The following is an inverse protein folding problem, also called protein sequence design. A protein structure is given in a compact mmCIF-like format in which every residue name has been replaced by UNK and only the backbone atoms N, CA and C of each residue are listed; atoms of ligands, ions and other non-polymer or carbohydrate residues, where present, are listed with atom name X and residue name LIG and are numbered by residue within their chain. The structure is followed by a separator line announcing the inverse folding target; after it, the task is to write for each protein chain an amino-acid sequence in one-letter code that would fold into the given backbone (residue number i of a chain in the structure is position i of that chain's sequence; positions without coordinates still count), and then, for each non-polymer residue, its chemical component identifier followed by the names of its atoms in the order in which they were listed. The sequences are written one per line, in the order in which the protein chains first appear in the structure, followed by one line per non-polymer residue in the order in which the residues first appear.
data_IF_306057626686
#
_entry.id   IF_306057626686
#
_cell.length_a   1.000
_cell.length_b   1.000
_cell.length_c   1.000
_cell.angle_alpha   90.00
_cell.angle_beta   90.00
_cell.angle_gamma   90.00
#
_symmetry.space_group_name_H-M   'P 1'
#
loop_
_entity.id
_entity.type
_entity.pdbx_description
1 polymer ?
#
# COMPACT_ATOMS: atom_id res chain seq x y z
N UNK A 1 37.20 -30.92 -39.78
CA UNK A 1 37.81 -31.74 -41.08
C UNK A 1 37.16 -32.35 -41.86
N UNK A 2 36.57 -31.34 -42.85
CA UNK A 2 36.29 -32.34 -44.41
C UNK A 2 36.71 -30.26 -45.71
N UNK A 3 37.80 -30.48 -46.09
CA UNK A 3 38.47 -29.44 -46.80
C UNK A 3 37.83 -29.92 -48.69
N UNK A 4 37.85 -28.78 -49.13
CA UNK A 4 37.48 -29.20 -50.49
C UNK A 4 36.95 -28.74 -50.90
N UNK A 5 36.86 -27.53 -52.14
CA UNK A 5 37.17 -26.61 -53.37
C UNK A 5 37.54 -25.31 -53.79
N UNK A 6 38.84 -26.07 -54.70
CA UNK A 6 39.35 -24.54 -55.27
C UNK A 6 38.83 -24.04 -56.64
N UNK A 7 40.13 -23.14 -56.72
CA UNK A 7 39.96 -22.48 -58.01
C UNK A 7 39.57 -21.17 -58.36
N UNK A 8 40.13 -19.97 -58.14
CA UNK A 8 41.28 -19.24 -58.73
C UNK A 8 41.04 -19.12 -60.57
N UNK A 9 40.88 -18.04 -60.54
CA UNK A 9 41.83 -17.62 -62.13
C UNK A 9 41.44 -15.85 -62.00
N UNK A 10 42.65 -15.72 -61.55
CA UNK A 10 43.29 -13.75 -62.80
C UNK A 10 42.89 -13.88 -63.80
N UNK A 11 42.50 -12.87 -64.68
CA UNK A 11 43.61 -12.09 -65.30
C UNK A 11 42.97 -10.45 -65.54
N UNK A 12 43.49 -9.22 -65.47
CA UNK A 12 44.11 -8.61 -65.97
C UNK A 12 43.50 -8.28 -67.59
N UNK A 13 43.14 -7.24 -67.69
CA UNK A 13 43.35 -6.49 -68.79
C UNK A 13 42.89 -5.17 -68.97
N UNK A 14 44.02 -3.96 -69.14
CA UNK A 14 44.07 -3.01 -69.75
C UNK A 14 43.83 -2.39 -70.61
N UNK A 15 43.32 -0.97 -69.79
CA UNK A 15 43.12 0.52 -70.55
C UNK A 15 42.33 1.26 -71.63
N UNK A 16 41.54 1.81 -71.44
CA UNK A 16 40.92 2.76 -72.17
C UNK A 16 40.74 4.43 -71.69
N UNK A 17 41.71 4.98 -71.80
CA UNK A 17 41.70 6.56 -71.37
C UNK A 17 40.51 6.86 -72.82
N UNK A 18 39.32 6.99 -72.19
CA UNK A 18 38.37 7.72 -73.03
C UNK A 18 37.97 9.43 -72.57
N UNK A 19 38.85 10.50 -73.63
CA UNK A 19 37.83 11.64 -73.53
C UNK A 19 36.74 11.96 -73.02
N UNK A 20 36.16 12.22 -71.72
CA UNK A 20 34.98 12.47 -71.50
C UNK A 20 34.89 14.57 -71.35
N UNK A 21 33.78 14.91 -72.50
CA UNK A 21 33.46 16.25 -72.79
C UNK A 21 33.43 16.84 -71.50
N UNK A 22 33.78 18.11 -70.82
CA UNK A 22 33.78 18.83 -69.87
C UNK A 22 32.29 19.67 -70.15
N UNK A 23 30.98 19.12 -69.25
CA UNK A 23 30.07 20.00 -69.64
C UNK A 23 30.28 21.00 -68.23
N UNK A 24 30.53 22.63 -68.80
CA UNK A 24 30.32 23.37 -67.61
C UNK A 24 28.92 23.14 -67.65
N UNK A 25 28.54 23.02 -66.28
CA UNK A 25 27.53 22.56 -65.96
C UNK A 25 27.05 24.46 -64.99
N UNK A 26 26.31 25.56 -65.70
CA UNK A 26 26.34 26.91 -65.18
C UNK A 26 25.44 26.59 -63.84
N UNK A 27 25.74 27.62 -62.83
CA UNK A 27 25.95 27.67 -61.48
C UNK A 27 23.97 28.29 -61.88
N UNK A 28 23.59 27.73 -61.09
CA UNK A 28 22.35 28.69 -61.36
C UNK A 28 22.17 29.58 -60.03
N UNK A 29 22.28 31.18 -60.41
CA UNK A 29 21.80 31.83 -59.55
C UNK A 29 20.68 31.61 -58.84
N UNK A 30 21.10 31.50 -57.76
CA UNK A 30 19.66 31.27 -56.56
C UNK A 30 19.47 32.36 -55.56
N UNK A 31 19.14 33.25 -55.65
CA UNK A 31 18.80 34.58 -54.89
C UNK A 31 18.86 34.05 -53.51
N UNK A 32 19.34 34.94 -52.58
CA UNK A 32 19.55 35.10 -50.92
C UNK A 32 18.26 34.50 -50.41
N UNK A 33 18.52 33.68 -50.25
CA UNK A 33 16.97 33.20 -48.70
C UNK A 33 17.01 33.80 -48.07
N UNK A 34 16.10 34.45 -46.87
CA UNK A 34 16.77 34.86 -45.56
C UNK A 34 16.31 33.44 -44.68
N UNK A 35 17.87 33.64 -43.80
CA UNK A 35 17.70 32.74 -42.92
C UNK A 35 16.47 32.06 -42.06
N UNK A 36 16.27 30.98 -42.20
CA UNK A 36 15.15 30.05 -41.34
C UNK A 36 15.60 30.48 -40.12
N UNK A 37 14.43 31.34 -39.27
CA UNK A 37 14.81 31.29 -37.84
C UNK A 37 14.96 30.18 -37.35
N UNK A 38 15.87 29.81 -36.26
CA UNK A 38 16.22 28.80 -35.34
C UNK A 38 15.16 28.19 -34.65
N UNK A 39 15.26 26.88 -34.76
CA UNK A 39 13.89 26.43 -33.86
C UNK A 39 13.53 26.84 -32.33
N UNK A 40 12.71 27.69 -31.92
CA UNK A 40 12.46 28.17 -30.57
C UNK A 40 12.56 27.42 -29.64
N UNK A 41 13.92 27.11 -28.24
CA UNK A 41 13.69 26.08 -27.48
C UNK A 41 12.84 26.58 -25.91
N UNK A 42 11.58 26.96 -26.61
CA UNK A 42 11.20 27.76 -25.13
C UNK A 42 10.04 26.20 -25.16
N UNK A 43 9.29 25.41 -26.50
CA UNK A 43 8.47 24.98 -26.24
C UNK A 43 8.60 23.41 -25.58
N UNK A 44 9.76 23.22 -25.54
CA UNK A 44 10.20 22.00 -25.25
C UNK A 44 10.26 21.85 -23.85
N UNK A 45 10.76 23.41 -23.56
CA UNK A 45 10.63 22.83 -21.85
C UNK A 45 9.29 23.35 -21.10
N UNK A 46 8.74 23.90 -21.57
CA UNK A 46 7.04 23.86 -21.12
C UNK A 46 6.43 22.45 -21.16
N UNK A 47 6.77 21.54 -22.22
CA UNK A 47 6.31 20.07 -22.38
C UNK A 47 6.66 19.58 -21.20
N UNK A 48 7.84 19.65 -21.28
CA UNK A 48 8.76 18.65 -20.19
C UNK A 48 8.16 18.53 -18.50
N UNK A 49 8.05 20.07 -18.55
CA UNK A 49 7.43 20.77 -17.30
C UNK A 49 6.07 19.80 -16.93
N UNK A 50 5.20 19.80 -17.73
CA UNK A 50 3.83 19.05 -18.27
C UNK A 50 3.87 17.50 -17.87
N UNK A 51 4.66 17.34 -19.04
CA UNK A 51 5.07 15.64 -18.63
C UNK A 51 5.44 14.98 -17.13
N UNK A 52 6.34 15.67 -16.61
CA UNK A 52 6.80 15.73 -15.79
C UNK A 52 5.89 15.76 -14.33
N UNK A 53 5.27 16.93 -14.03
CA UNK A 53 4.06 17.32 -13.76
C UNK A 53 2.90 16.34 -13.59
N UNK A 54 2.74 15.71 -14.61
CA UNK A 54 1.62 15.01 -15.04
C UNK A 54 1.91 13.55 -14.37
N UNK A 55 3.27 13.06 -14.43
CA UNK A 55 3.72 11.84 -14.15
C UNK A 55 3.75 11.77 -12.50
N UNK A 56 3.98 12.92 -12.03
CA UNK A 56 4.49 13.23 -10.36
C UNK A 56 2.81 12.69 -9.94
N UNK A 57 1.62 13.86 -10.59
CA UNK A 57 0.05 13.70 -10.34
C UNK A 57 -0.33 12.47 -10.38
N UNK A 58 0.11 11.19 -11.02
CA UNK A 58 0.07 10.23 -11.38
C UNK A 58 0.50 9.46 -10.63
N UNK A 59 2.08 9.57 -9.56
CA UNK A 59 2.31 8.93 -8.75
C UNK A 59 1.64 9.12 -7.77
N UNK A 60 1.56 10.30 -7.15
CA UNK A 60 0.71 10.93 -6.18
C UNK A 60 -0.66 10.13 -5.80
N UNK A 61 -1.20 10.26 -6.73
CA UNK A 61 -2.80 9.85 -7.15
C UNK A 61 -2.44 8.13 -6.77
N UNK A 62 -1.72 7.05 -7.56
CA UNK A 62 -1.65 5.65 -7.03
C UNK A 62 -0.85 5.46 -5.93
N UNK A 63 0.06 6.59 -5.33
CA UNK A 63 0.85 6.27 -3.72
C UNK A 63 -0.68 6.63 -2.75
N UNK A 64 -1.53 7.43 -3.04
CA UNK A 64 -2.93 7.71 -2.49
C UNK A 64 -3.64 6.68 -2.06
N UNK A 65 -4.30 5.79 -3.23
CA UNK A 65 -4.75 4.68 -3.75
C UNK A 65 -4.52 3.85 -2.89
N UNK A 66 -3.00 3.45 -3.20
CA UNK A 66 -2.67 2.59 -2.47
C UNK A 66 -2.68 2.43 -1.11
N UNK A 67 -2.30 3.50 -0.54
CA UNK A 67 -2.35 3.69 0.72
C UNK A 67 -4.01 3.45 1.70
N UNK A 68 -4.83 4.58 0.81
CA UNK A 68 -6.36 4.02 1.28
C UNK A 68 -6.56 2.37 0.77
N UNK A 69 -6.39 1.59 0.27
CA UNK A 69 -6.69 0.40 -0.23
C UNK A 69 -5.97 -0.27 0.95
N UNK A 70 -5.03 0.01 1.35
CA UNK A 70 -4.07 -0.91 2.28
C UNK A 70 -4.41 -0.47 3.38
N UNK A 71 -4.67 0.78 4.03
CA UNK A 71 -5.52 0.47 5.08
C UNK A 71 -6.76 -0.34 5.53
N UNK A 72 -7.39 0.03 4.31
CA UNK A 72 -9.30 -1.10 4.23
C UNK A 72 -8.76 -2.65 4.28
N UNK A 73 -7.86 -2.91 2.99
CA UNK A 73 -7.48 -4.09 3.06
C UNK A 73 -6.78 -4.86 4.59
N UNK A 74 -6.22 -4.70 5.05
CA UNK A 74 -4.80 -4.90 6.19
C UNK A 74 -5.95 -3.95 7.55
N UNK A 75 -6.66 -5.25 8.17
CA UNK A 75 -7.11 -4.28 9.17
C UNK A 75 -6.44 -4.07 10.27
N UNK A 76 -6.99 -2.64 10.87
CA UNK A 76 -6.23 -2.56 11.96
C UNK A 76 -5.46 -2.99 12.48
N UNK A 77 -3.88 -3.07 13.11
CA UNK A 77 -3.34 -3.93 14.18
C UNK A 77 -3.97 -3.53 15.31
N UNK A 78 -4.83 -4.24 16.16
CA UNK A 78 -5.59 -4.21 17.30
C UNK A 78 -4.41 -4.88 18.02
N UNK A 79 -3.96 -3.98 19.19
CA UNK A 79 -3.05 -4.34 20.17
C UNK A 79 -3.76 -5.00 21.95
N UNK A 80 -4.28 -5.49 22.61
CA UNK A 80 -5.00 -5.46 23.61
C UNK A 80 -4.54 -7.02 24.29
N UNK A 81 -4.88 -7.05 25.75
CA UNK A 81 -4.91 -8.54 26.42
C UNK A 81 -5.86 -8.28 27.06
N UNK A 82 -6.65 -9.44 27.62
CA UNK A 82 -7.35 -9.75 28.60
C UNK A 82 -6.83 -9.72 30.24
N UNK A 83 -7.17 -9.17 31.10
CA UNK A 83 -6.49 -8.98 32.44
C UNK A 83 -7.05 -10.09 33.48
N UNK A 84 -8.21 -10.19 33.33
CA UNK A 84 -9.05 -11.29 33.86
C UNK A 84 -10.20 -11.77 32.95
N UNK A 85 -10.65 -12.84 33.65
CA UNK A 85 -12.21 -13.54 33.14
C UNK A 85 -12.70 -14.42 34.07
N UNK A 86 -13.35 -14.16 35.39
CA UNK A 86 -14.24 -14.73 36.16
C UNK A 86 -16.00 -14.89 35.76
N UNK A 87 -16.43 -15.37 36.66
CA UNK A 87 -18.36 -15.67 36.79
C UNK A 87 -18.92 -14.22 36.33
N UNK A 88 -18.38 -13.58 37.21
CA UNK A 88 -18.90 -11.76 37.01
C UNK A 88 -18.27 -11.21 36.65
N UNK A 89 -17.76 -11.57 35.30
CA UNK A 89 -17.23 -10.49 34.83
C UNK A 89 -15.73 -10.75 33.75
N UNK A 90 -15.48 -9.88 32.41
CA UNK A 90 -14.34 -10.35 31.56
C UNK A 90 -13.82 -8.60 31.66
N UNK A 91 -12.24 -8.43 31.73
CA UNK A 91 -11.65 -6.83 31.71
C UNK A 91 -10.81 -7.42 30.94
N UNK A 92 -10.11 -6.45 30.44
CA UNK A 92 -9.24 -5.80 29.64
C UNK A 92 -8.92 -4.45 29.08
N UNK A 93 -7.90 -4.42 27.92
CA UNK A 93 -7.93 -3.35 27.44
C UNK A 93 -7.38 -3.74 26.10
N UNK A 94 -7.86 -2.68 25.27
CA UNK A 94 -7.46 -3.04 23.79
C UNK A 94 -7.37 -1.45 22.68
N UNK A 95 -6.33 -1.31 21.55
CA UNK A 95 -5.68 0.07 21.18
C UNK A 95 -5.97 -0.31 19.65
N UNK A 96 -6.41 0.37 18.93
CA UNK A 96 -6.07 0.27 17.68
C UNK A 96 -4.93 1.55 17.25
N UNK A 97 -3.90 0.64 16.58
CA UNK A 97 -2.58 1.12 16.59
C UNK A 97 -2.64 2.41 15.37
N UNK A 98 -3.93 2.17 14.60
CA UNK A 98 -4.12 2.78 13.04
C UNK A 98 -4.47 4.01 13.69
N UNK A 99 -5.59 4.11 14.48
CA UNK A 99 -6.30 5.23 15.08
C UNK A 99 -6.32 5.19 16.70
N UNK A 100 -5.33 5.66 17.04
CA UNK A 100 -4.50 5.11 19.04
C UNK A 100 -5.76 5.96 19.64
N UNK A 101 -6.23 7.43 19.37
CA UNK A 101 -7.01 7.84 20.28
C UNK A 101 -8.36 7.62 20.15
N UNK A 102 -8.81 6.52 19.32
CA UNK A 102 -10.07 6.02 19.02
C UNK A 102 -10.85 5.03 20.06
N UNK A 103 -11.73 4.77 20.80
CA UNK A 103 -12.39 3.88 21.87
C UNK A 103 -12.88 2.85 20.03
N UNK A 104 -12.57 1.71 20.72
CA UNK A 104 -12.53 0.23 19.90
C UNK A 104 -13.80 -0.63 20.21
N UNK A 105 -14.81 -0.76 19.37
CA UNK A 105 -15.98 -1.09 19.95
C UNK A 105 -15.05 -3.26 20.29
N UNK A 106 -15.82 -3.53 20.85
CA UNK A 106 -15.45 -5.10 21.70
C UNK A 106 -16.71 -5.69 21.99
N UNK A 107 -16.24 -7.07 21.20
CA UNK A 107 -17.08 -8.18 21.74
C UNK A 107 -17.20 -9.28 22.67
N UNK A 108 -17.57 -9.59 23.36
CA UNK A 108 -17.17 -10.67 24.23
C UNK A 108 -18.21 -12.30 23.81
N UNK A 109 -17.38 -13.15 23.61
CA UNK A 109 -17.78 -14.48 23.24
C UNK A 109 -17.58 -15.40 24.53
N UNK A 110 -18.80 -16.18 25.18
CA UNK A 110 -18.18 -17.06 26.07
C UNK A 110 -18.54 -18.72 25.46
N UNK A 111 -17.69 -19.44 25.48
CA UNK A 111 -17.29 -20.58 24.94
C UNK A 111 -18.05 -20.84 23.33
N UNK A 112 -18.22 -19.48 22.03
CA UNK A 112 -18.14 -19.56 21.01
C UNK A 112 -19.33 -18.80 21.05
N UNK A 113 -20.46 -18.58 21.89
CA UNK A 113 -21.94 -17.83 22.02
C UNK A 113 -21.24 -16.24 22.71
N UNK A 114 -22.19 -15.26 21.28
CA UNK A 114 -22.12 -13.38 21.64
C UNK A 114 -22.98 -13.64 23.02
N UNK A 115 -22.23 -12.82 24.04
CA UNK A 115 -23.23 -12.52 25.18
C UNK A 115 -23.06 -11.03 25.04
N UNK A 116 -22.05 -10.08 25.28
CA UNK A 116 -22.14 -8.80 25.54
C UNK A 116 -21.35 -8.11 24.41
N UNK A 117 -21.62 -6.79 24.11
CA UNK A 117 -20.72 -5.83 23.16
C UNK A 117 -20.37 -4.64 23.98
N UNK A 118 -19.57 -3.75 23.54
CA UNK A 118 -19.01 -2.44 24.17
C UNK A 118 -18.21 -1.46 23.47
N UNK A 119 -17.78 -0.47 24.17
CA UNK A 119 -16.66 -0.04 23.80
C UNK A 119 -15.45 0.28 24.60
N UNK A 120 -14.18 0.00 24.32
CA UNK A 120 -13.15 -0.12 24.87
C UNK A 120 -12.57 1.45 25.64
N UNK A 121 -13.28 1.94 26.56
CA UNK A 121 -13.36 3.61 26.66
C UNK A 121 -13.14 3.74 28.25
N UNK A 122 -12.84 2.65 29.06
CA UNK A 122 -12.84 2.73 30.37
C UNK A 122 -11.19 3.16 30.63
N UNK A 123 -10.81 3.91 31.79
CA UNK A 123 -9.76 4.31 32.41
C UNK A 123 -8.42 3.32 32.66
N UNK A 124 -7.65 3.45 31.73
CA UNK A 124 -6.39 2.11 32.01
C UNK A 124 -4.64 3.40 32.05
N UNK A 125 -4.82 4.15 32.89
CA UNK A 125 -3.39 4.46 33.42
C UNK A 125 -2.08 3.98 33.03
N UNK A 126 -1.96 2.82 33.45
CA UNK A 126 -0.98 1.43 32.78
C UNK A 126 -0.72 0.99 31.77
N UNK A 127 -1.55 1.38 30.67
CA UNK A 127 -1.41 1.13 29.23
C UNK A 127 -1.22 2.38 28.56
N UNK A 128 -1.47 3.43 29.26
CA UNK A 128 -0.59 5.06 28.87
C UNK A 128 0.75 5.20 29.15
N UNK A 129 0.95 4.81 30.20
CA UNK A 129 2.18 4.78 30.94
C UNK A 129 3.12 3.79 30.35
N UNK A 130 2.50 2.66 30.06
CA UNK A 130 3.77 1.47 28.90
C UNK A 130 3.59 2.47 27.32
N UNK A 131 2.73 2.90 27.13
CA UNK A 131 3.09 3.78 25.69
C UNK A 131 2.25 3.08 24.83
N UNK A 132 1.49 2.19 24.89
CA UNK A 132 0.82 1.79 24.22
C UNK A 132 -0.01 2.53 23.52
N UNK A 133 -0.88 3.86 24.48
CA UNK A 133 -1.67 4.57 23.66
C UNK A 133 -1.55 6.29 24.23
N UNK A 134 -1.46 7.14 23.83
CA UNK A 134 -2.03 8.45 23.94
C UNK A 134 -2.81 8.92 25.11
N UNK A 135 -3.76 8.45 25.44
CA UNK A 135 -4.74 8.29 26.55
C UNK A 135 -5.15 7.13 27.46
N UNK A 136 -6.09 7.32 28.02
CA UNK A 136 -6.49 6.27 28.92
C UNK A 136 -7.49 5.73 28.58
N UNK A 137 -7.97 6.30 28.26
CA UNK A 137 -9.66 5.48 27.41
C UNK A 137 -9.51 4.51 26.55
N UNK A 138 -9.13 3.26 27.04
CA UNK A 138 -8.28 2.00 26.41
C UNK A 138 -9.01 0.72 27.07
N UNK A 139 -9.52 0.52 28.04
CA UNK A 139 -9.77 -0.21 29.11
C UNK A 139 -11.50 -0.89 28.34
N UNK A 140 -11.84 -2.36 28.85
CA UNK A 140 -13.06 -2.71 28.65
C UNK A 140 -13.61 -3.12 29.96
N UNK A 141 -15.04 -3.13 30.19
CA UNK A 141 -15.19 -4.33 31.56
C UNK A 141 -16.73 -4.78 31.11
N UNK A 142 -16.52 -5.98 30.85
CA UNK A 142 -18.33 -6.50 30.98
C UNK A 142 -18.49 -7.04 32.28
N UNK A 143 -19.32 -7.00 32.49
CA UNK A 143 -20.18 -8.14 33.86
C UNK A 143 -21.11 -8.85 33.17
N UNK A 144 -21.19 -9.75 34.04
CA UNK A 144 -21.41 -11.50 33.06
C UNK A 144 -22.34 -11.56 34.39
N UNK A 145 -23.54 -12.28 33.86
CA UNK A 145 -24.65 -12.67 35.18
C UNK A 145 -23.54 -14.37 34.98
N UNK A 146 -23.69 -15.26 36.57
CA UNK A 146 -22.72 -15.89 36.29
C UNK A 146 -23.07 -16.97 35.19
N UNK A 147 -22.58 -17.46 34.67
CA UNK A 147 -22.75 -18.70 33.87
C UNK A 147 -22.50 -19.99 34.53
N UNK A 148 -23.04 -20.98 34.42
CA UNK A 148 -23.53 -22.45 35.08
C UNK A 148 -22.60 -23.15 35.15
N UNK A 149 -22.45 -23.88 36.32
CA UNK A 149 -20.81 -24.92 36.69
C UNK A 149 -20.33 -25.50 35.34
N UNK A 150 -19.11 -25.24 35.61
CA UNK A 150 -18.50 -26.17 34.58
C UNK A 150 -16.93 -25.11 33.92
N UNK A 151 -16.51 -25.52 33.14
CA UNK A 151 -15.34 -24.38 32.27
C UNK A 151 -15.66 -23.90 31.46
N UNK A 152 -15.10 -22.69 31.45
CA UNK A 152 -16.14 -21.79 30.65
C UNK A 152 -14.63 -21.15 29.70
N UNK A 153 -14.91 -20.74 28.08
CA UNK A 153 -13.87 -20.36 27.84
C UNK A 153 -14.24 -18.98 27.41
N UNK A 154 -13.22 -17.56 27.84
CA UNK A 154 -14.04 -16.29 27.00
C UNK A 154 -12.61 -15.83 26.15
N UNK A 155 -13.54 -15.40 24.98
CA UNK A 155 -12.85 -14.90 23.99
C UNK A 155 -12.79 -13.33 23.74
N UNK A 156 -12.73 -11.76 23.64
CA UNK A 156 -12.85 -10.94 22.94
C UNK A 156 -12.55 -10.58 21.62
N UNK A 157 -13.29 -10.45 20.85
CA UNK A 157 -13.32 -9.41 19.67
C UNK A 157 -12.93 -7.96 19.30
N UNK A 158 -12.03 -7.69 19.11
CA UNK A 158 -12.07 -6.41 18.53
C UNK A 158 -12.86 -6.13 16.88
N UNK A 159 -13.86 -5.22 17.36
CA UNK A 159 -14.69 -4.76 15.55
C UNK A 159 -14.06 -3.92 14.43
N UNK A 160 -13.55 -4.30 13.50
CA UNK A 160 -13.44 -3.12 12.70
C UNK A 160 -14.70 -2.87 11.63
N UNK A 161 -15.11 -1.94 11.86
CA UNK A 161 -15.77 -1.79 10.97
C UNK A 161 -15.10 -0.41 9.61
N UNK A 162 -15.73 -0.72 8.18
CA UNK A 162 -15.18 -0.34 7.08
C UNK A 162 -15.81 1.23 7.21
N UNK A 163 -15.38 2.07 6.98
CA UNK A 163 -16.47 3.62 6.81
C UNK A 163 -17.33 3.58 6.58
N UNK A 164 -17.68 2.76 5.56
CA UNK A 164 -19.43 2.77 4.87
C UNK A 164 -20.14 1.25 5.15
N UNK A 165 -19.21 0.80 6.77
CA UNK A 165 -20.58 -0.05 7.30
C UNK A 165 -20.15 -1.91 7.13
N UNK A 166 -20.02 -1.84 5.30
CA UNK A 166 -20.47 -3.07 4.54
C UNK A 166 -19.88 -4.03 4.85
N UNK A 167 -18.46 -3.98 6.10
CA UNK A 167 -17.57 -4.93 6.17
C UNK A 167 -17.09 -4.62 7.52
N UNK A 168 -17.65 -5.78 8.28
CA UNK A 168 -17.25 -5.93 9.85
C UNK A 168 -16.03 -7.09 9.72
N UNK A 169 -15.04 -6.60 10.39
CA UNK A 169 -14.04 -7.94 10.91
C UNK A 169 -14.03 -7.69 12.38
N UNK A 170 -13.46 -9.06 12.96
CA UNK A 170 -13.86 -9.56 14.30
C UNK A 170 -12.40 -10.29 14.49
N UNK A 171 -11.11 -9.24 15.36
CA UNK A 171 -9.45 -9.98 15.67
C UNK A 171 -9.92 -9.93 16.98
N UNK A 172 -9.41 -11.36 17.17
CA UNK A 172 -9.35 -11.87 18.64
C UNK A 172 -8.22 -11.25 19.54
N UNK A 173 -8.95 -10.30 20.77
CA UNK A 173 -7.83 -9.49 21.30
C UNK A 173 -6.89 -10.44 22.37
N UNK A 174 -5.44 -10.36 22.31
CA UNK A 174 -4.64 -11.39 23.38
C UNK A 174 -5.04 -12.75 23.26
N UNK A 175 -4.78 -13.64 24.21
CA UNK A 175 -5.44 -14.76 24.40
C UNK A 175 -6.64 -15.06 25.27
N UNK A 176 -7.24 -16.08 24.88
CA UNK A 176 -8.32 -16.70 25.02
C UNK A 176 -8.25 -16.91 26.49
N UNK A 177 -8.72 -16.92 27.90
CA UNK A 177 -8.76 -16.93 29.10
C UNK A 177 -10.04 -18.18 29.24
N UNK A 178 -9.76 -19.58 30.33
CA UNK A 178 -10.36 -20.26 30.35
C UNK A 178 -10.73 -19.50 32.31
N UNK A 179 -11.49 -20.13 32.81
CA UNK A 179 -12.32 -20.21 33.91
C UNK A 179 -13.29 -20.87 34.65
N UNK A 180 -13.61 -21.10 35.69
CA UNK A 180 -14.53 -21.96 36.30
C UNK A 180 -15.39 -21.21 37.32
N UNK A 181 -16.99 -20.95 37.37
CA UNK A 181 -17.28 -20.26 38.46
C UNK A 181 -17.51 -21.19 39.43
N UNK A 182 -16.88 -20.99 40.69
CA UNK A 182 -16.60 -21.29 41.90
C UNK A 182 -18.30 -20.85 42.45
#
# INVERSE_FOLDING_TARGET
MSDAAARELEDTETGRVTAGLRVRVSAPCDPLVPGLPPPRPASRRRLANLILGKAFLELLLLAALAVSFHSNAFPPTFQGSLDLAEARGVRGWVVDRSRPGEAVEVQLYLDGKFVAGGFANQPRPDVQAQGFAPDERHGFVFELDPPREGVHEARVYAVHASDEGARRTLQLVGSPLRFNPR
#
